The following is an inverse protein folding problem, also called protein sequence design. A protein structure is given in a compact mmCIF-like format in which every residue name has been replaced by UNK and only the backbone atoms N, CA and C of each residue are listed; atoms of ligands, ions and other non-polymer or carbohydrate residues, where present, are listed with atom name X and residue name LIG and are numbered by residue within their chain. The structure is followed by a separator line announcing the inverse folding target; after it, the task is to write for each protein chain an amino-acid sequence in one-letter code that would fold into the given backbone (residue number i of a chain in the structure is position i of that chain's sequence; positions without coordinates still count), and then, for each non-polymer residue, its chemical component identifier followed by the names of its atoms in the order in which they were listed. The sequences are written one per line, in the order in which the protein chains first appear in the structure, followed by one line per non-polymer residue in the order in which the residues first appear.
data_IF_240530629768
#
_entry.id   IF_240530629768
#
_cell.length_a   1.000
_cell.length_b   1.000
_cell.length_c   1.000
_cell.angle_alpha   90.00
_cell.angle_beta   90.00
_cell.angle_gamma   90.00
#
_symmetry.space_group_name_H-M   'P 1'
#
loop_
_entity.id
_entity.type
_entity.pdbx_description
1 polymer ?
#
# COMPACT_ATOMS: atom_id res chain seq x y z
N UNK A 1 -11.32 -14.75 30.87
CA UNK A 1 -11.46 -15.87 29.75
C UNK A 1 -12.32 -15.82 28.72
N UNK A 2 -12.00 -16.52 27.26
CA UNK A 2 -13.01 -15.73 25.78
C UNK A 2 -12.86 -14.36 25.66
N UNK A 3 -11.66 -13.58 24.98
CA UNK A 3 -11.40 -14.55 23.98
C UNK A 3 -12.07 -14.46 22.66
N UNK A 4 -12.49 -13.35 22.30
CA UNK A 4 -13.36 -12.70 21.11
C UNK A 4 -11.88 -11.53 19.98
N UNK A 5 -11.27 -12.99 18.76
CA UNK A 5 -10.46 -12.29 18.01
C UNK A 5 -11.51 -11.26 17.00
N UNK A 6 -10.77 -9.98 16.93
CA UNK A 6 -11.55 -9.35 16.31
C UNK A 6 -10.27 -9.60 15.29
N UNK A 7 -10.35 -10.18 14.50
CA UNK A 7 -9.99 -10.27 12.98
C UNK A 7 -11.01 -9.86 12.32
N UNK A 8 -11.31 -8.47 11.83
CA UNK A 8 -12.31 -7.72 11.27
C UNK A 8 -11.42 -7.73 9.83
N UNK A 9 -11.92 -7.97 8.85
CA UNK A 9 -11.41 -7.98 7.25
C UNK A 9 -11.48 -6.62 6.98
N UNK A 10 -9.62 -6.27 6.77
CA UNK A 10 -9.18 -5.00 6.62
C UNK A 10 -10.08 -4.25 5.52
N UNK A 11 -11.06 -4.53 4.23
CA UNK A 11 -11.62 -3.92 4.02
C UNK A 11 -12.88 -4.29 3.51
N UNK A 12 -13.76 -4.88 4.82
CA UNK A 12 -15.20 -4.92 4.70
C UNK A 12 -16.05 -3.80 3.99
N UNK A 13 -16.70 -3.40 3.37
CA UNK A 13 -17.49 -2.28 2.59
C UNK A 13 -16.95 -1.46 2.03
N UNK A 14 -15.73 -1.20 1.40
CA UNK A 14 -15.01 -0.46 0.88
C UNK A 14 -14.69 -1.18 -0.80
N UNK A 15 -15.66 -0.24 -1.56
CA UNK A 15 -15.45 -0.30 -3.11
C UNK A 15 -14.60 -1.03 -3.95
N UNK A 16 -14.16 -1.90 -4.62
CA UNK A 16 -12.59 -2.24 -4.96
C UNK A 16 -12.29 -1.65 -5.93
N UNK A 17 -12.95 -0.88 -6.95
CA UNK A 17 -12.61 -0.01 -7.85
C UNK A 17 -12.22 1.41 -7.25
N UNK A 18 -12.64 1.50 -6.00
CA UNK A 18 -11.71 2.85 -5.44
C UNK A 18 -10.48 2.67 -4.85
N UNK A 19 -10.60 1.33 -4.19
CA UNK A 19 -9.56 0.63 -3.98
C UNK A 19 -8.20 0.88 -4.53
N UNK A 20 -8.27 0.29 -6.03
CA UNK A 20 -7.57 0.37 -7.16
C UNK A 20 -7.23 1.26 -7.29
N UNK A 21 -7.52 2.25 -7.91
CA UNK A 21 -7.69 4.16 -8.08
C UNK A 21 -7.14 4.73 -7.26
N UNK A 22 -7.01 4.48 -5.62
CA UNK A 22 -6.18 4.69 -4.82
C UNK A 22 -5.09 4.20 -4.61
N UNK A 23 -4.69 2.50 -4.82
CA UNK A 23 -3.30 2.37 -4.84
C UNK A 23 -2.48 2.47 -6.17
N UNK A 24 -3.27 2.93 -7.20
CA UNK A 24 -2.82 3.56 -8.69
C UNK A 24 -2.34 4.70 -8.47
N UNK A 25 -3.01 5.32 -7.73
CA UNK A 25 -2.92 7.02 -7.61
C UNK A 25 -1.12 7.01 -6.61
N UNK A 26 -1.47 6.22 -5.42
CA UNK A 26 -0.67 5.79 -4.27
C UNK A 26 1.10 5.79 -4.44
N UNK A 27 0.91 4.48 -5.78
CA UNK A 27 2.04 4.31 -6.25
C UNK A 27 3.01 5.45 -6.97
N UNK A 28 2.21 6.19 -8.11
CA UNK A 28 2.75 7.18 -9.23
C UNK A 28 3.34 8.05 -8.02
N UNK A 29 2.62 8.58 -6.89
CA UNK A 29 2.92 10.09 -6.72
C UNK A 29 4.22 9.23 -5.32
N UNK A 30 4.76 8.13 -5.24
CA UNK A 30 5.38 7.54 -4.64
C UNK A 30 6.80 7.64 -5.23
N UNK A 31 6.38 6.96 -6.32
CA UNK A 31 7.78 6.91 -7.76
C UNK A 31 8.04 8.48 -8.38
N UNK A 32 7.17 8.92 -8.36
CA UNK A 32 6.95 10.66 -8.56
C UNK A 32 8.06 11.31 -8.00
N UNK A 33 7.35 11.19 -6.34
CA UNK A 33 8.56 11.87 -5.54
C UNK A 33 10.26 11.49 -5.18
N UNK A 34 10.35 9.41 -5.41
CA UNK A 34 11.20 8.95 -5.16
C UNK A 34 12.15 10.17 -6.21
N UNK A 35 11.56 9.78 -7.75
CA UNK A 35 12.55 10.16 -8.96
C UNK A 35 12.57 11.68 -8.57
N UNK A 36 11.93 12.75 -8.28
CA UNK A 36 12.37 14.09 -8.30
C UNK A 36 13.02 14.67 -6.57
N UNK A 37 13.27 13.81 -6.01
CA UNK A 37 14.05 14.09 -4.58
C UNK A 37 15.70 13.20 -5.27
N UNK A 38 15.55 12.83 -6.41
CA UNK A 38 17.13 12.32 -6.92
C UNK A 38 16.98 11.27 -6.06
N UNK A 39 16.38 10.36 -6.48
CA UNK A 39 16.40 8.61 -6.14
C UNK A 39 16.82 8.43 -4.54
N UNK A 40 16.68 8.91 -3.43
CA UNK A 40 17.21 8.61 -2.26
C UNK A 40 17.37 7.56 -1.62
N UNK A 41 16.90 6.47 -2.02
CA UNK A 41 17.09 5.26 -1.80
C UNK A 41 17.37 4.39 -3.20
N UNK A 42 18.43 3.14 -3.09
CA UNK A 42 18.28 2.62 -4.21
C UNK A 42 16.93 1.59 -4.71
N UNK A 43 17.03 1.78 -6.12
CA UNK A 43 15.50 1.07 -6.66
C UNK A 43 14.77 0.28 -6.24
N UNK A 44 15.74 -1.06 -5.63
CA UNK A 44 15.35 -2.25 -5.33
C UNK A 44 14.45 -2.08 -3.85
N UNK A 45 15.16 -1.22 -3.02
CA UNK A 45 15.21 -0.77 -1.40
C UNK A 45 13.23 -0.17 -2.24
N UNK A 46 13.18 0.65 -2.96
CA UNK A 46 11.94 1.92 -3.04
C UNK A 46 10.76 0.79 -3.60
N UNK A 47 11.38 -0.24 -4.44
CA UNK A 47 10.52 -1.28 -4.54
C UNK A 47 9.97 -2.21 -3.41
N UNK A 48 10.55 -2.86 -2.49
CA UNK A 48 10.68 -3.60 -1.82
C UNK A 48 9.54 -3.01 -0.68
N UNK A 49 9.72 -1.70 0.37
CA UNK A 49 8.49 -0.76 0.63
C UNK A 49 7.56 -0.63 -0.28
N UNK A 50 7.24 -0.10 -1.45
CA UNK A 50 5.73 -0.16 -2.12
C UNK A 50 5.39 -1.42 -2.18
N UNK A 51 5.96 -2.55 -2.37
CA UNK A 51 5.64 -4.02 -2.22
C UNK A 51 4.96 -4.08 -1.02
N UNK A 52 5.61 -3.69 0.11
CA UNK A 52 5.17 -4.14 1.65
C UNK A 52 3.98 -3.02 1.50
N UNK A 53 3.39 -2.05 1.45
CA UNK A 53 2.51 -1.39 1.35
C UNK A 53 1.12 -2.30 0.58
N UNK A 54 1.24 -2.29 -0.48
CA UNK A 54 0.36 -2.89 -1.50
C UNK A 54 -0.35 -3.89 -0.43
N UNK A 55 0.71 -5.27 -0.17
CA UNK A 55 0.30 -6.18 0.18
C UNK A 55 -0.55 -6.21 1.74
N UNK A 56 -0.43 -4.74 2.63
CA UNK A 56 -1.04 -4.58 3.53
C UNK A 56 -2.26 -3.98 3.33
N UNK A 57 -1.90 -3.33 2.27
CA UNK A 57 -3.89 -2.74 2.10
C UNK A 57 -4.67 -3.85 0.88
N UNK A 58 -4.27 -4.45 0.29
CA UNK A 58 -4.72 -5.72 -0.41
C UNK A 58 -4.93 -7.40 0.36
N UNK A 59 -4.95 -7.37 1.93
CA UNK A 59 -4.52 -8.13 2.45
C UNK A 59 -5.09 -7.91 3.71
#
# INVERSE_FOLDING_TARGET
MSGDSITEGKNEGLNEDVILQFMGTAYVGVVEWWITNGMPCPPHVMAEQVGLLLERICN
#
